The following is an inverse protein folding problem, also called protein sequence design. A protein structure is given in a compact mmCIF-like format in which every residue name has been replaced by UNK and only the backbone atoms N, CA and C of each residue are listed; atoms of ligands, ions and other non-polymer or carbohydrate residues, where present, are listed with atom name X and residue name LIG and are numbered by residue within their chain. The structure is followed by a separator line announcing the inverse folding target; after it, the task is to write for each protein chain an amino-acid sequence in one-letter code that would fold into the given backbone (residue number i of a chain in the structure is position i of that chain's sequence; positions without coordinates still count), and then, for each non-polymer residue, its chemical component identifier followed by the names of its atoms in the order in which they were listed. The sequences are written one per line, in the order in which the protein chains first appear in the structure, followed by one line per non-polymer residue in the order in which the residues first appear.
data_IF_366590278386
#
_entry.id   IF_366590278386
#
_cell.length_a   1.000
_cell.length_b   1.000
_cell.length_c   1.000
_cell.angle_alpha   90.00
_cell.angle_beta   90.00
_cell.angle_gamma   90.00
#
_symmetry.space_group_name_H-M   'P 1'
#
loop_
_entity.id
_entity.type
_entity.pdbx_description
1 polymer ?
#
# COMPACT_ATOMS: atom_id res chain seq x y z
N UNK A 1 -10.84 43.66 89.40
CA UNK A 1 -10.71 44.61 88.18
C UNK A 1 -10.21 44.48 86.75
N UNK A 2 -11.44 44.70 86.19
CA UNK A 2 -11.05 45.56 85.03
C UNK A 2 -10.48 44.42 83.87
N UNK A 3 -11.53 44.09 83.08
CA UNK A 3 -11.85 43.31 81.49
C UNK A 3 -11.45 44.57 80.88
N UNK A 4 -10.83 44.02 79.87
CA UNK A 4 -10.91 44.83 78.04
C UNK A 4 -11.44 43.51 77.40
N UNK A 5 -11.59 44.13 76.34
CA UNK A 5 -12.79 43.63 75.24
C UNK A 5 -11.86 43.27 74.13
N UNK A 6 -11.87 41.73 73.90
CA UNK A 6 -11.57 41.48 72.91
C UNK A 6 -12.01 42.35 71.38
N UNK A 7 -11.20 42.07 70.40
CA UNK A 7 -11.70 42.61 68.77
C UNK A 7 -11.40 41.03 67.59
N UNK A 8 -12.55 41.49 67.01
CA UNK A 8 -12.54 40.34 66.54
C UNK A 8 -12.19 40.21 64.74
N UNK A 9 -11.55 39.39 64.88
CA UNK A 9 -10.68 38.51 63.26
C UNK A 9 -11.79 38.99 62.41
N UNK A 10 -11.32 39.33 60.96
CA UNK A 10 -11.79 39.40 59.94
C UNK A 10 -11.11 38.00 59.09
N UNK A 11 -12.34 37.02 59.01
CA UNK A 11 -12.33 36.14 58.45
C UNK A 11 -12.41 36.69 56.67
N UNK A 12 -11.17 36.04 55.64
CA UNK A 12 -10.85 36.25 54.67
C UNK A 12 -11.62 35.12 53.72
N UNK A 13 -12.35 35.21 53.42
CA UNK A 13 -12.77 34.46 52.08
C UNK A 13 -12.15 34.82 51.17
N UNK A 14 -11.54 34.05 50.46
CA UNK A 14 -10.65 33.37 49.04
C UNK A 14 -11.89 32.39 48.72
N UNK A 15 -12.81 33.22 47.44
CA UNK A 15 -13.16 32.69 47.06
C UNK A 15 -12.66 32.24 45.45
N UNK A 16 -12.42 30.90 45.56
CA UNK A 16 -11.82 31.08 43.99
C UNK A 16 -12.48 29.17 43.44
N UNK A 17 -13.78 30.19 42.67
CA UNK A 17 -14.37 29.64 41.84
C UNK A 17 -13.90 29.50 40.66
N UNK A 18 -12.66 29.03 39.89
CA UNK A 18 -12.36 27.81 38.72
C UNK A 18 -13.78 26.98 38.53
N UNK A 19 -15.17 27.59 38.33
CA UNK A 19 -16.04 26.91 37.44
C UNK A 19 -15.68 26.27 35.94
N UNK A 20 -15.00 24.93 36.05
CA UNK A 20 -15.25 24.14 34.89
C UNK A 20 -16.17 24.16 34.22
N UNK A 21 -17.03 24.94 33.38
CA UNK A 21 -17.81 24.42 32.85
C UNK A 21 -17.35 23.17 31.38
N UNK A 22 -17.94 21.78 32.15
CA UNK A 22 -17.90 21.16 31.59
C UNK A 22 -19.28 21.31 30.68
N UNK A 23 -19.21 21.45 29.45
CA UNK A 23 -20.14 21.73 27.86
C UNK A 23 -20.78 20.16 28.24
N UNK A 24 -21.62 19.41 28.63
CA UNK A 24 -22.55 18.64 28.31
C UNK A 24 -23.61 18.61 27.52
N UNK A 25 -22.95 18.28 26.11
CA UNK A 25 -23.22 17.87 24.81
C UNK A 25 -23.99 16.61 25.14
N UNK A 26 -24.98 16.87 24.80
CA UNK A 26 -25.90 15.45 24.44
C UNK A 26 -25.71 15.50 23.02
N UNK A 27 -25.30 13.85 23.30
CA UNK A 27 -24.74 13.12 21.98
C UNK A 27 -26.03 12.65 21.74
N UNK A 28 -26.43 13.33 20.03
CA UNK A 28 -27.30 12.63 19.83
C UNK A 28 -27.05 10.92 18.95
N UNK A 29 -28.40 10.74 19.21
CA UNK A 29 -28.05 8.95 18.07
C UNK A 29 -27.53 9.19 17.35
N UNK A 30 -26.73 7.84 17.14
CA UNK A 30 -25.43 7.60 16.37
C UNK A 30 -24.31 8.42 15.73
N UNK A 31 -24.06 9.69 16.70
CA UNK A 31 -23.23 10.37 17.15
C UNK A 31 -22.13 9.93 17.95
N UNK A 32 -20.58 10.18 17.92
CA UNK A 32 -19.79 9.58 18.19
C UNK A 32 -19.25 10.97 19.13
N UNK A 33 -18.98 10.28 20.72
CA UNK A 33 -17.58 11.54 21.17
C UNK A 33 -15.94 10.80 20.93
N UNK A 34 -15.37 12.27 20.75
CA UNK A 34 -13.58 11.59 20.58
C UNK A 34 -13.04 12.06 21.74
N UNK A 35 -13.37 11.01 22.48
CA UNK A 35 -12.47 10.96 23.77
C UNK A 35 -11.88 9.54 23.62
N UNK A 36 -10.40 9.65 24.91
CA UNK A 36 -10.13 8.55 25.26
C UNK A 36 -10.66 6.82 24.80
N UNK A 37 -12.16 7.12 25.32
CA UNK A 37 -12.52 5.67 25.41
C UNK A 37 -12.80 5.33 24.07
N UNK A 38 -13.49 6.17 22.90
CA UNK A 38 -13.67 5.76 21.79
C UNK A 38 -12.95 5.60 20.90
N UNK A 39 -11.58 6.88 21.22
CA UNK A 39 -10.08 6.80 20.35
C UNK A 39 -9.07 7.20 21.20
N UNK A 40 -8.56 6.08 22.02
CA UNK A 40 -7.64 6.13 22.89
C UNK A 40 -5.92 6.15 22.86
N UNK A 41 -5.45 5.95 21.43
CA UNK A 41 -4.32 6.78 20.93
C UNK A 41 -4.75 8.31 20.77
N UNK A 42 -3.91 9.06 21.88
CA UNK A 42 -4.16 10.19 21.64
C UNK A 42 -3.34 10.99 20.19
N UNK A 43 -2.19 10.97 19.29
CA UNK A 43 -2.11 11.74 18.38
C UNK A 43 -3.37 10.99 16.97
N UNK A 44 -3.88 9.55 17.26
CA UNK A 44 -4.61 9.69 16.37
C UNK A 44 -5.96 10.23 16.47
N UNK A 45 -6.68 10.35 17.88
CA UNK A 45 -7.63 11.20 18.57
C UNK A 45 -7.63 12.61 17.81
N UNK A 46 -6.23 12.94 17.86
CA UNK A 46 -6.23 15.04 17.31
C UNK A 46 -6.14 14.90 16.19
N UNK A 47 -5.88 13.70 15.22
CA UNK A 47 -6.13 13.95 14.07
C UNK A 47 -7.49 13.72 13.41
N UNK A 48 -9.16 12.83 14.68
CA UNK A 48 -9.75 12.40 14.16
C UNK A 48 -10.03 13.81 14.47
N UNK A 49 -10.11 14.83 15.27
CA UNK A 49 -10.64 16.22 15.38
C UNK A 49 -9.78 17.21 14.36
N UNK A 50 -9.31 17.12 14.04
CA UNK A 50 -8.44 17.39 13.11
C UNK A 50 -9.33 17.85 11.49
N UNK A 51 -9.31 16.34 11.40
CA UNK A 51 -9.79 16.12 10.18
C UNK A 51 -11.52 16.22 9.56
N UNK A 52 -12.02 15.66 11.13
CA UNK A 52 -13.57 15.67 10.72
C UNK A 52 -14.61 16.34 11.24
N UNK A 53 -14.56 16.72 12.92
CA UNK A 53 -14.88 17.67 13.90
C UNK A 53 -14.73 19.07 13.22
N UNK A 54 -16.13 19.45 12.54
CA UNK A 54 -15.43 20.53 11.91
C UNK A 54 -16.42 22.01 13.03
N UNK A 55 -17.25 21.55 13.83
CA UNK A 55 -17.67 22.81 14.31
C UNK A 55 -17.37 22.80 15.65
N UNK A 56 -16.12 21.73 16.22
CA UNK A 56 -15.41 21.83 17.41
C UNK A 56 -15.69 21.75 18.62
N UNK A 57 -16.75 21.08 18.52
CA UNK A 57 -17.90 20.36 19.53
C UNK A 57 -17.10 18.81 20.48
N UNK A 58 -16.02 18.54 19.92
CA UNK A 58 -15.65 17.31 20.37
C UNK A 58 -16.48 15.69 20.29
N UNK A 59 -17.23 16.02 19.30
CA UNK A 59 -18.01 14.75 19.05
C UNK A 59 -18.40 14.87 17.47
N UNK A 60 -18.20 13.23 16.80
CA UNK A 60 -18.55 13.19 15.44
C UNK A 60 -20.23 12.60 15.34
N UNK A 61 -20.49 13.94 15.05
CA UNK A 61 -21.75 13.57 14.27
C UNK A 61 -22.11 12.83 13.24
N UNK A 62 -23.52 12.46 13.07
CA UNK A 62 -23.58 11.79 11.85
C UNK A 62 -23.89 12.22 10.34
N UNK A 63 -23.71 13.63 10.51
CA UNK A 63 -23.19 14.19 9.28
C UNK A 63 -21.51 14.25 8.99
N UNK A 64 -21.02 14.56 9.99
CA UNK A 64 -19.48 14.38 9.95
C UNK A 64 -18.75 12.97 9.33
N UNK A 65 -19.54 11.82 9.85
CA UNK A 65 -19.13 10.36 10.17
C UNK A 65 -19.61 10.30 8.41
N UNK A 66 -20.82 10.85 8.02
CA UNK A 66 -21.29 10.57 6.95
C UNK A 66 -19.85 10.98 5.26
N UNK A 67 -19.42 11.85 5.91
CA UNK A 67 -18.54 12.85 4.82
C UNK A 67 -17.45 12.11 5.20
N UNK A 68 -16.56 11.32 6.02
CA UNK A 68 -15.62 11.36 6.31
C UNK A 68 -15.24 9.80 5.41
N UNK A 69 -14.61 10.02 4.02
CA UNK A 69 -14.25 9.28 3.28
C UNK A 69 -12.99 9.20 3.17
N UNK A 70 -11.86 9.91 3.38
CA UNK A 70 -10.58 9.82 3.37
C UNK A 70 -9.91 10.25 4.77
N UNK A 71 -8.88 9.25 4.86
CA UNK A 71 -8.01 9.47 6.11
C UNK A 71 -6.66 9.20 5.53
N UNK A 72 -5.72 9.94 6.30
CA UNK A 72 -4.51 10.01 5.31
C UNK A 72 -3.61 10.81 6.90
N UNK A 73 -3.10 9.15 7.43
CA UNK A 73 -1.72 9.50 8.30
C UNK A 73 -0.70 9.23 8.31
N UNK A 74 -0.27 9.57 6.71
CA UNK A 74 1.05 9.29 6.75
C UNK A 74 1.83 9.66 7.31
N UNK A 75 2.96 9.02 7.71
CA UNK A 75 4.57 9.47 8.12
C UNK A 75 4.27 10.15 9.93
N UNK A 76 3.11 9.51 10.15
CA UNK A 76 2.55 9.34 11.88
C UNK A 76 3.52 8.73 12.54
N UNK A 77 4.44 8.61 12.63
CA UNK A 77 4.83 7.40 13.37
C UNK A 77 4.92 7.29 14.82
N UNK A 78 3.78 7.91 15.75
CA UNK A 78 3.60 7.90 16.93
C UNK A 78 2.50 7.01 16.97
N UNK A 79 1.77 7.18 15.69
CA UNK A 79 0.24 6.83 15.73
C UNK A 79 0.78 4.75 16.06
N UNK A 80 0.15 4.18 16.65
CA UNK A 80 -0.04 3.05 17.00
C UNK A 80 -1.02 2.27 17.06
N UNK A 81 -2.30 3.00 17.16
CA UNK A 81 -3.85 2.13 17.73
C UNK A 81 -4.29 3.18 16.51
N UNK A 82 -5.41 2.12 15.74
CA UNK A 82 -6.62 2.42 15.04
C UNK A 82 -7.88 2.33 15.81
N UNK A 83 -8.11 2.41 17.31
CA UNK A 83 -9.64 2.41 18.03
C UNK A 83 -10.12 3.25 18.00
N UNK A 84 -11.09 2.86 16.91
CA UNK A 84 -12.13 4.44 16.89
C UNK A 84 -12.22 4.86 15.08
N UNK A 85 -11.55 3.87 14.39
CA UNK A 85 -11.60 3.91 13.08
C UNK A 85 -12.96 3.46 12.75
N UNK A 86 -13.78 2.37 13.58
CA UNK A 86 -14.91 1.76 12.98
C UNK A 86 -16.06 2.51 12.67
N UNK A 87 -15.25 3.65 13.51
CA UNK A 87 -17.02 4.66 13.78
C UNK A 87 -17.28 5.98 12.44
N UNK A 88 -15.79 5.02 11.49
CA UNK A 88 -15.96 6.24 10.10
C UNK A 88 -16.75 5.46 9.33
N UNK A 89 -17.76 4.78 9.43
CA UNK A 89 -18.60 3.74 8.60
C UNK A 89 -18.27 4.27 6.76
N UNK A 90 -17.95 5.43 6.50
CA UNK A 90 -17.96 5.50 4.81
C UNK A 90 -16.30 5.82 4.48
N UNK A 91 -15.63 5.75 5.13
CA UNK A 91 -14.22 5.56 4.53
C UNK A 91 -14.18 4.94 3.56
N UNK A 92 -13.77 5.21 1.98
CA UNK A 92 -13.05 4.62 1.12
C UNK A 92 -11.44 4.51 1.37
N UNK A 93 -10.76 5.87 1.54
CA UNK A 93 -9.30 5.46 1.35
C UNK A 93 -8.91 5.62 2.74
N UNK A 94 -7.85 4.81 3.41
CA UNK A 94 -6.97 4.64 4.29
C UNK A 94 -5.74 4.98 3.95
N UNK A 95 -5.07 5.83 4.48
CA UNK A 95 -3.00 5.82 4.50
C UNK A 95 -2.74 5.67 5.77
N UNK A 96 -2.25 4.84 6.20
CA UNK A 96 -1.57 4.42 7.44
C UNK A 96 0.16 4.45 6.96
N UNK A 97 0.56 4.57 6.05
CA UNK A 97 1.66 4.19 5.68
C UNK A 97 2.93 5.10 6.89
N UNK A 98 3.90 4.33 6.64
CA UNK A 98 5.04 5.05 7.99
C UNK A 98 4.64 5.37 9.05
N UNK A 99 3.28 4.17 9.53
CA UNK A 99 3.24 4.65 11.40
C UNK A 99 3.42 3.77 11.94
N UNK A 100 3.47 3.61 13.22
CA UNK A 100 3.58 2.37 14.18
C UNK A 100 2.57 1.33 14.11
N UNK A 101 1.44 1.87 13.53
CA UNK A 101 0.19 0.62 13.58
C UNK A 101 0.60 -0.72 12.89
N UNK A 102 0.48 -1.54 14.18
CA UNK A 102 0.35 -2.70 13.61
C UNK A 102 -0.32 -4.03 13.70
N UNK A 103 -1.76 -3.30 13.76
CA UNK A 103 -3.40 -4.04 13.93
C UNK A 103 -4.08 -2.89 13.23
N UNK A 104 -4.86 -4.03 11.85
CA UNK A 104 -5.71 -3.39 11.13
C UNK A 104 -6.70 -3.80 11.54
N UNK A 105 -6.89 -4.43 12.57
CA UNK A 105 -8.54 -5.21 13.37
C UNK A 105 -9.77 -4.39 13.37
N UNK A 106 -9.36 -3.09 13.85
CA UNK A 106 -10.36 -1.90 14.14
C UNK A 106 -10.95 -1.53 12.97
N UNK A 107 -10.26 -1.42 11.75
CA UNK A 107 -10.77 -0.74 10.27
C UNK A 107 -11.96 -1.95 9.95
N UNK A 108 -12.64 -1.83 10.14
CA UNK A 108 -14.04 -2.53 9.65
C UNK A 108 -15.22 -2.30 8.61
N UNK A 109 -14.36 -1.56 7.97
CA UNK A 109 -14.92 -0.52 6.80
C UNK A 109 -15.36 -1.16 5.11
N UNK A 110 -16.24 -2.05 5.06
CA UNK A 110 -16.62 -2.57 3.35
C UNK A 110 -16.83 -1.65 2.69
N UNK A 111 -16.49 -0.56 2.57
CA UNK A 111 -16.95 0.32 1.61
C UNK A 111 -15.52 0.59 0.79
N UNK A 112 -14.36 0.12 1.70
CA UNK A 112 -13.12 1.09 1.42
C UNK A 112 -12.46 0.27 0.29
N UNK A 113 -11.85 1.44 -0.58
CA UNK A 113 -11.37 0.92 -1.94
C UNK A 113 -9.33 0.96 -1.89
N UNK A 114 -9.29 1.59 -1.35
CA UNK A 114 -7.33 2.03 -0.67
C UNK A 114 -7.35 1.66 0.63
N UNK A 115 -6.61 0.61 0.74
CA UNK A 115 -5.44 0.83 2.05
C UNK A 115 -4.38 0.72 1.87
N UNK A 116 -3.80 1.52 2.01
CA UNK A 116 -1.95 2.19 2.16
C UNK A 116 -1.53 1.26 3.68
N UNK A 117 -0.91 0.82 3.81
CA UNK A 117 -0.10 0.45 5.06
C UNK A 117 1.42 0.16 5.15
N UNK A 118 2.20 0.53 3.92
CA UNK A 118 3.53 0.76 3.42
C UNK A 118 3.89 0.88 4.55
N UNK A 119 5.51 0.53 4.80
CA UNK A 119 6.02 0.92 5.37
C UNK A 119 5.93 0.62 6.93
N UNK A 120 4.65 0.43 7.35
CA UNK A 120 4.06 0.37 9.15
C UNK A 120 4.69 -0.92 9.59
N UNK A 121 3.94 -1.38 10.91
CA UNK A 121 4.68 -2.60 11.53
C UNK A 121 3.28 -3.90 11.38
N UNK A 122 2.10 -3.08 9.96
CA UNK A 122 1.63 -4.49 10.04
C UNK A 122 2.24 -5.79 9.71
N UNK A 123 1.73 -6.69 10.55
CA UNK A 123 2.46 -8.21 10.17
C UNK A 123 1.47 -9.33 9.65
N UNK A 124 0.06 -8.90 9.51
CA UNK A 124 -0.97 -9.64 9.09
C UNK A 124 -2.21 -8.67 8.62
N UNK A 125 -2.88 -8.92 7.61
CA UNK A 125 -4.23 -8.66 6.95
C UNK A 125 -5.39 -9.33 6.83
N UNK A 126 -6.61 -9.07 7.23
CA UNK A 126 -8.00 -9.82 6.40
C UNK A 126 -8.64 -9.34 5.12
N UNK A 127 -7.99 -9.27 4.52
CA UNK A 127 -8.63 -8.54 2.90
C UNK A 127 -10.13 -9.22 2.73
N UNK A 128 -10.49 -9.56 3.20
CA UNK A 128 -11.81 -10.76 3.21
C UNK A 128 -12.73 -9.31 3.23
N UNK A 129 -12.38 -8.96 4.14
CA UNK A 129 -13.35 -7.46 5.12
C UNK A 129 -13.91 -6.45 3.67
N UNK A 130 -12.58 -6.29 3.02
CA UNK A 130 -12.98 -5.09 1.80
C UNK A 130 -13.48 -5.54 0.24
N UNK A 131 -14.30 -6.26 0.06
CA UNK A 131 -14.52 -6.51 -0.60
C UNK A 131 -14.85 -5.65 -2.22
N UNK A 132 -15.10 -4.65 -1.48
CA UNK A 132 -14.49 -3.39 -2.91
C UNK A 132 -13.37 -2.94 -2.98
N UNK A 133 -12.31 -3.78 -2.52
CA UNK A 133 -10.94 -2.91 -2.41
C UNK A 133 -10.55 -2.76 -3.95
N UNK A 134 -10.19 -1.92 -4.70
CA UNK A 134 -9.13 -1.60 -5.92
C UNK A 134 -7.77 -1.23 -5.80
N UNK A 135 -7.10 -0.87 -4.48
CA UNK A 135 -6.14 -0.58 -4.22
C UNK A 135 -5.57 -1.23 -2.79
N UNK A 136 -4.62 -2.42 -2.76
CA UNK A 136 -3.92 -2.79 -1.58
C UNK A 136 -2.37 -2.87 -1.86
N UNK A 137 -1.85 -1.31 -0.88
CA UNK A 137 0.05 -1.27 -1.17
C UNK A 137 0.61 -1.58 0.68
N UNK A 138 0.86 -2.83 0.44
CA UNK A 138 1.70 -3.17 1.63
C UNK A 138 3.39 -3.61 1.69
N UNK A 139 3.90 -2.36 0.83
CA UNK A 139 5.79 -2.73 0.68
C UNK A 139 6.25 -2.53 1.86
N UNK A 140 7.38 -3.13 2.30
CA UNK A 140 8.21 -2.62 3.38
C UNK A 140 7.49 -3.23 4.90
N UNK A 141 6.71 -4.36 4.31
CA UNK A 141 6.02 -4.66 5.87
C UNK A 141 6.11 -5.86 6.03
N UNK A 142 5.83 -6.59 7.33
CA UNK A 142 6.63 -8.11 7.85
C UNK A 142 4.71 -8.59 7.17
N UNK A 143 4.04 -8.43 6.57
CA UNK A 143 3.28 -9.16 5.52
C UNK A 143 3.50 -10.91 5.46
N UNK A 144 3.38 -11.76 5.70
CA UNK A 144 3.93 -13.45 5.55
C UNK A 144 3.12 -13.97 4.43
N UNK A 145 1.33 -13.58 4.13
CA UNK A 145 1.07 -14.52 3.30
C UNK A 145 -0.38 -13.28 3.31
N UNK A 146 -1.04 -13.42 1.98
CA UNK A 146 -2.01 -12.33 1.80
C UNK A 146 -3.09 -13.17 0.50
N UNK A 147 -4.25 -13.35 1.33
CA UNK A 147 -5.69 -13.72 0.72
C UNK A 147 -6.38 -12.59 -0.42
N UNK A 148 -6.42 -12.55 -1.66
CA UNK A 148 -6.99 -11.60 -1.93
C UNK A 148 -8.17 -12.05 -3.22
N UNK A 149 -8.42 -13.29 -2.64
CA UNK A 149 -9.59 -13.86 -3.45
C UNK A 149 -10.87 -13.11 -3.48
N UNK A 150 -11.46 -12.70 -2.33
CA UNK A 150 -12.22 -11.98 -2.43
C UNK A 150 -12.51 -10.46 -2.93
N UNK A 151 -11.27 -10.22 -3.38
CA UNK A 151 -11.06 -8.67 -3.69
C UNK A 151 -11.26 -8.41 -5.18
N UNK A 152 -12.05 -8.76 -6.06
CA UNK A 152 -12.45 -9.27 -7.72
C UNK A 152 -12.20 -7.64 -8.34
N UNK A 153 -11.84 -6.58 -7.58
CA UNK A 153 -12.37 -4.85 -7.94
C UNK A 153 -10.49 -4.89 -7.73
N UNK A 154 -10.19 -5.49 -7.35
CA UNK A 154 -8.84 -5.22 -7.23
C UNK A 154 -7.65 -5.04 -8.75
N UNK A 155 -7.25 -3.90 -8.74
CA UNK A 155 -6.33 -3.26 -10.18
C UNK A 155 -5.32 -2.72 -9.55
N UNK A 156 -4.52 -2.47 -8.44
CA UNK A 156 -3.22 -2.06 -8.33
C UNK A 156 -3.01 -3.16 -6.73
N UNK A 157 -2.08 -3.80 -6.76
CA UNK A 157 -1.20 -4.45 -5.87
C UNK A 157 0.09 -4.12 -5.61
N UNK A 158 0.23 -3.77 -4.49
CA UNK A 158 2.06 -3.77 -4.45
C UNK A 158 2.06 -4.34 -2.89
N UNK A 159 3.26 -4.81 -2.80
CA UNK A 159 3.43 -6.17 -2.01
C UNK A 159 4.83 -6.41 -1.56
N UNK A 160 6.19 -5.06 -2.27
CA UNK A 160 7.61 -5.38 -2.16
C UNK A 160 8.10 -5.07 -0.86
N UNK A 161 9.60 -6.03 -0.50
CA UNK A 161 10.26 -6.71 0.26
C UNK A 161 9.50 -7.00 1.55
N UNK A 162 8.28 -7.76 1.16
CA UNK A 162 7.27 -8.77 2.25
C UNK A 162 7.79 -9.91 2.42
N UNK A 163 7.24 -10.93 3.43
CA UNK A 163 7.42 -11.90 3.28
C UNK A 163 6.84 -13.19 2.81
N UNK A 164 6.02 -12.85 2.44
CA UNK A 164 5.39 -13.87 1.09
C UNK A 164 5.79 -14.59 0.32
N UNK A 165 5.48 -15.98 0.56
CA UNK A 165 6.14 -16.48 -0.05
C UNK A 165 5.07 -17.62 -0.96
N UNK A 166 3.81 -17.30 -1.47
CA UNK A 166 2.83 -17.85 -2.13
C UNK A 166 2.00 -16.28 -2.16
N UNK A 167 1.49 -16.23 -3.64
CA UNK A 167 0.64 -15.24 -4.13
C UNK A 167 -0.53 -15.99 -5.10
N UNK A 168 -1.98 -15.90 -4.72
CA UNK A 168 -2.84 -16.31 -5.99
C UNK A 168 -3.69 -15.17 -6.49
N UNK A 169 -3.56 -14.09 -7.58
CA UNK A 169 -4.17 -13.42 -8.49
C UNK A 169 -4.82 -13.86 -8.98
N UNK A 170 -5.62 -15.29 -9.24
CA UNK A 170 -6.48 -15.97 -10.32
C UNK A 170 -8.06 -15.27 -10.20
N UNK A 171 -7.95 -15.03 -8.93
CA UNK A 171 -9.86 -13.88 -8.47
C UNK A 171 -9.52 -12.42 -9.28
N UNK A 172 -8.53 -12.06 -9.27
CA UNK A 172 -8.20 -10.54 -9.72
C UNK A 172 -7.98 -10.30 -11.01
N UNK A 173 -9.37 -10.10 -12.01
CA UNK A 173 -8.93 -10.27 -13.38
C UNK A 173 -8.53 -8.60 -13.55
N UNK A 174 -8.90 -7.30 -13.03
CA UNK A 174 -9.17 -6.33 -13.17
C UNK A 174 -7.14 -5.60 -12.83
N UNK A 175 -6.60 -6.78 -12.27
CA UNK A 175 -5.36 -6.30 -11.91
C UNK A 175 -4.22 -5.33 -13.35
N UNK A 176 -3.99 -4.10 -13.11
CA UNK A 176 -3.20 -3.71 -13.84
C UNK A 176 -2.32 -3.17 -13.69
N UNK A 177 -1.80 -3.15 -12.25
CA UNK A 177 -0.32 -3.52 -11.41
C UNK A 177 -0.09 -4.00 -10.21
N UNK A 178 0.77 -5.04 -10.55
CA UNK A 178 1.07 -5.97 -10.12
C UNK A 178 2.94 -5.39 -9.22
N UNK A 179 2.80 -5.47 -8.19
CA UNK A 179 4.10 -5.78 -7.76
C UNK A 179 4.85 -6.59 -6.33
N UNK A 180 5.73 -7.38 -6.40
CA UNK A 180 6.09 -8.33 -5.43
C UNK A 180 7.66 -8.54 -5.38
N UNK A 181 8.40 -7.64 -5.96
CA UNK A 181 9.88 -7.29 -6.30
C UNK A 181 10.17 -8.10 -4.73
N UNK A 182 11.45 -8.31 -4.44
CA UNK A 182 12.33 -8.87 -3.24
C UNK A 182 11.02 -9.75 -2.19
N UNK A 183 10.65 -10.68 -2.63
CA UNK A 183 9.89 -11.37 -1.89
C UNK A 183 10.13 -13.24 -2.24
N UNK A 184 9.60 -13.70 -0.96
CA UNK A 184 10.17 -15.32 -0.88
C UNK A 184 9.05 -16.11 -2.36
N UNK A 185 8.73 -15.51 -3.17
CA UNK A 185 7.64 -15.84 -4.14
C UNK A 185 8.46 -17.10 -5.33
N UNK A 186 8.13 -18.01 -5.39
CA UNK A 186 8.79 -19.17 -5.96
C UNK A 186 8.12 -19.20 -7.72
N UNK A 187 6.96 -19.12 -7.46
CA UNK A 187 5.51 -19.45 -9.04
C UNK A 187 4.90 -17.82 -8.98
N UNK A 188 4.55 -17.85 -9.87
CA UNK A 188 3.23 -16.77 -10.04
C UNK A 188 2.36 -16.97 -11.22
N UNK A 189 1.38 -17.13 -11.29
CA UNK A 189 0.17 -17.17 -12.46
C UNK A 189 -0.24 -15.98 -12.88
N UNK A 190 -0.03 -16.03 -13.65
CA UNK A 190 -0.75 -13.70 -14.11
C UNK A 190 -1.24 -14.76 -15.28
N UNK A 191 -1.97 -15.36 -15.75
CA UNK A 191 -2.48 -16.13 -17.23
C UNK A 191 -4.07 -15.86 -16.74
N UNK A 192 -4.54 -14.95 -15.97
CA UNK A 192 -5.98 -14.72 -15.62
C UNK A 192 -6.25 -13.10 -15.13
N UNK A 193 -5.20 -12.81 -15.37
CA UNK A 193 -5.13 -11.36 -15.12
C UNK A 193 -4.81 -10.29 -16.56
N UNK A 194 -5.77 -10.10 -17.31
CA UNK A 194 -5.56 -9.69 -18.87
C UNK A 194 -5.31 -7.80 -19.37
N UNK A 195 -5.16 -7.60 -17.96
CA UNK A 195 -5.36 -6.01 -17.69
C UNK A 195 -4.25 -5.55 -17.31
N UNK A 196 -3.16 -6.04 -16.92
CA UNK A 196 -1.78 -6.05 -16.07
C UNK A 196 -0.74 -5.16 -17.21
N UNK A 197 -0.98 -4.25 -17.10
CA UNK A 197 -0.24 -3.06 -17.45
C UNK A 197 1.69 -3.04 -16.86
N UNK A 198 1.91 -3.36 -15.48
CA UNK A 198 3.21 -3.50 -14.89
C UNK A 198 2.94 -4.48 -13.98
N UNK A 199 4.32 -5.26 -14.73
CA UNK A 199 5.02 -6.24 -13.54
C UNK A 199 5.86 -6.27 -13.05
N UNK A 200 6.12 -6.22 -11.64
CA UNK A 200 7.76 -6.70 -11.08
C UNK A 200 7.20 -7.62 -10.29
N UNK A 201 8.73 -8.76 -10.78
CA UNK A 201 8.84 -10.00 -10.10
C UNK A 201 10.13 -9.90 -9.41
N UNK A 202 10.97 -8.67 -9.95
CA UNK A 202 12.44 -8.78 -9.26
C UNK A 202 12.69 -9.19 -8.12
N UNK A 203 14.39 -9.44 -8.29
CA UNK A 203 14.56 -10.49 -6.97
C UNK A 203 13.50 -11.35 -5.91
N UNK A 204 12.97 -12.39 -6.94
CA UNK A 204 12.34 -13.45 -6.44
C UNK A 204 12.72 -14.89 -6.90
N UNK A 205 12.22 -15.99 -5.77
CA UNK A 205 12.83 -17.56 -6.24
C UNK A 205 12.10 -17.80 -7.65
N UNK A 206 11.29 -16.82 -8.51
CA UNK A 206 10.48 -17.67 -9.63
C UNK A 206 11.28 -17.98 -10.64
N UNK A 207 10.96 -19.09 -11.36
CA UNK A 207 11.63 -20.24 -12.41
C UNK A 207 11.30 -19.98 -13.82
N UNK A 208 10.05 -19.65 -13.88
CA UNK A 208 9.02 -19.74 -15.40
C UNK A 208 8.03 -18.32 -15.24
N UNK A 209 7.54 -17.48 -15.99
CA UNK A 209 6.67 -16.86 -15.80
C UNK A 209 5.77 -17.07 -17.67
N UNK A 210 4.91 -17.33 -17.69
CA UNK A 210 3.89 -16.96 -18.75
C UNK A 210 3.05 -15.64 -18.48
N UNK A 211 3.23 -14.82 -19.33
CA UNK A 211 2.53 -13.72 -19.99
C UNK A 211 2.11 -13.58 -21.41
N UNK A 212 1.85 -14.65 -21.54
CA UNK A 212 0.78 -14.62 -23.18
C UNK A 212 -0.20 -14.35 -23.00
N UNK A 213 -0.89 -14.40 -22.19
CA UNK A 213 -2.34 -13.63 -21.37
C UNK A 213 -1.94 -12.05 -20.90
N UNK A 214 -0.90 -11.59 -21.05
CA UNK A 214 -1.35 -10.15 -20.97
C UNK A 214 -0.86 -9.07 -22.09
N UNK A 215 -1.58 -8.88 -22.97
CA UNK A 215 -1.67 -8.13 -23.96
C UNK A 215 -1.61 -6.85 -23.74
N UNK A 216 -1.62 -6.16 -22.32
CA UNK A 216 -1.63 -4.66 -22.30
C UNK A 216 -0.66 -4.65 -21.17
N UNK A 217 0.72 -5.41 -21.07
CA UNK A 217 2.07 -5.16 -20.26
C UNK A 217 2.86 -4.35 -21.03
N UNK A 218 3.13 -3.25 -20.45
CA UNK A 218 4.10 -2.26 -21.04
C UNK A 218 5.09 -2.07 -19.68
N UNK A 219 5.50 -2.62 -18.99
CA UNK A 219 6.35 -2.68 -18.35
C UNK A 219 6.38 -4.11 -17.29
N UNK A 220 8.14 -4.73 -17.47
CA UNK A 220 8.04 -5.98 -17.41
C UNK A 220 9.52 -6.20 -16.47
N UNK A 221 9.62 -6.11 -15.15
CA UNK A 221 10.79 -6.17 -14.36
C UNK A 221 10.55 -7.67 -13.91
N UNK A 222 11.54 -8.48 -13.91
CA UNK A 222 11.75 -10.04 -13.41
C UNK A 222 13.34 -10.28 -13.55
N UNK A 223 14.18 -9.30 -13.28
CA UNK A 223 15.72 -8.65 -12.53
C UNK A 223 16.12 -9.62 -11.70
N UNK A 224 16.89 -10.29 -10.84
CA UNK A 224 17.55 -10.91 -10.08
C UNK A 224 16.53 -12.26 -10.29
N UNK A 225 16.31 -12.96 -11.46
CA UNK A 225 14.84 -14.07 -11.12
C UNK A 225 15.71 -15.20 -11.21
N UNK A 226 15.64 -16.28 -10.86
CA UNK A 226 15.81 -18.11 -11.51
C UNK A 226 15.18 -17.76 -13.10
N UNK A 227 14.58 -17.41 -13.69
CA UNK A 227 13.97 -17.59 -14.73
C UNK A 227 15.02 -17.94 -15.88
N UNK A 228 14.80 -19.20 -16.73
CA UNK A 228 15.32 -20.01 -18.21
C UNK A 228 15.39 -19.08 -18.96
N UNK A 229 13.61 -19.11 -19.27
CA UNK A 229 13.22 -18.86 -20.65
C UNK A 229 11.66 -17.61 -20.63
N UNK A 230 12.12 -16.87 -21.51
CA UNK A 230 11.09 -15.28 -21.06
C UNK A 230 10.44 -15.36 -22.74
N UNK A 231 9.34 -15.50 -22.94
CA UNK A 231 8.70 -15.32 -24.48
C UNK A 231 7.65 -13.70 -24.14
N UNK A 232 8.57 -12.78 -24.69
CA UNK A 232 7.89 -11.36 -24.97
C UNK A 232 7.18 -10.94 -26.45
N UNK A 233 6.87 -12.13 -27.33
CA UNK A 233 6.75 -11.94 -28.61
C UNK A 233 5.29 -11.32 -28.65
N UNK A 234 4.06 -11.81 -27.20
CA UNK A 234 2.78 -11.44 -27.17
C UNK A 234 2.64 -10.21 -26.43
N UNK A 235 3.84 -9.58 -26.18
CA UNK A 235 3.42 -8.66 -25.47
C UNK A 235 4.11 -7.13 -26.23
N UNK A 236 3.11 -6.73 -27.40
CA UNK A 236 3.83 -6.10 -28.11
C UNK A 236 3.67 -4.57 -27.79
N UNK A 237 3.19 -4.23 -26.74
CA UNK A 237 3.34 -2.86 -25.92
C UNK A 237 4.08 -2.58 -25.14
N UNK A 238 5.11 -3.41 -24.84
CA UNK A 238 6.07 -3.38 -24.22
C UNK A 238 6.96 -2.47 -24.64
N UNK A 239 7.16 -1.33 -23.81
CA UNK A 239 8.03 0.13 -23.77
C UNK A 239 9.36 -0.01 -22.74
N UNK A 240 9.27 -1.08 -21.75
CA UNK A 240 10.26 -1.29 -20.30
C UNK A 240 10.02 -2.90 -20.39
N UNK A 241 11.35 -3.29 -20.28
CA UNK A 241 11.95 -4.71 -20.19
C UNK A 241 13.28 -4.53 -19.89
N UNK A 242 13.35 -5.38 -18.19
CA UNK A 242 14.20 -5.24 -16.94
C UNK A 242 14.67 -7.09 -16.75
N UNK A 243 15.56 -7.51 -17.17
CA UNK A 243 15.92 -9.16 -17.23
C UNK A 243 16.69 -9.36 -16.75
N UNK A 244 18.05 -8.52 -16.14
CA UNK A 244 19.46 -8.51 -15.57
C UNK A 244 19.26 -9.66 -14.80
N UNK A 245 20.45 -10.18 -14.57
CA UNK A 245 20.83 -11.33 -13.07
C UNK A 245 19.68 -11.94 -13.77
N UNK A 246 20.07 -12.81 -14.36
CA UNK A 246 18.51 -13.77 -15.04
C UNK A 246 19.48 -14.94 -15.58
N UNK A 247 18.97 -16.68 -15.33
CA UNK A 247 19.53 -17.17 -16.08
C UNK A 247 18.81 -17.41 -17.83
N UNK A 248 18.36 -16.40 -18.44
CA UNK A 248 17.86 -16.15 -19.56
C UNK A 248 18.90 -16.53 -20.79
N UNK A 249 18.79 -17.32 -21.92
CA UNK A 249 19.90 -17.08 -22.43
C UNK A 249 19.81 -16.85 -23.73
N UNK A 250 18.69 -16.56 -24.45
CA UNK A 250 17.97 -16.15 -25.90
C UNK A 250 16.61 -15.22 -25.51
N UNK A 251 16.88 -14.28 -26.27
CA UNK A 251 15.36 -13.07 -26.03
C UNK A 251 15.25 -12.67 -27.63
N UNK A 252 13.93 -12.78 -27.49
CA UNK A 252 13.67 -12.71 -29.01
C UNK A 252 12.33 -11.37 -28.86
N UNK A 253 13.27 -9.88 -29.20
CA UNK A 253 12.53 -9.21 -29.47
C UNK A 253 11.62 -8.08 -30.57
N UNK A 254 11.56 -9.01 -31.84
CA UNK A 254 11.47 -8.85 -33.06
C UNK A 254 10.06 -8.12 -33.01
N UNK A 255 8.71 -8.33 -32.08
CA UNK A 255 7.93 -7.81 -31.91
C UNK A 255 7.46 -6.94 -30.84
N UNK A 256 8.71 -6.52 -30.34
CA UNK A 256 8.48 -5.63 -28.83
C UNK A 256 9.14 -4.27 -29.78
N UNK A 257 8.10 -3.40 -30.92
CA UNK A 257 8.59 -2.27 -31.64
C UNK A 257 8.30 -0.91 -30.51
N UNK A 258 7.91 -1.18 -29.73
CA UNK A 258 7.59 0.03 -28.64
C UNK A 258 8.56 0.02 -27.75
N UNK A 259 9.52 -0.57 -27.68
CA UNK A 259 10.51 -0.92 -26.57
C UNK A 259 11.22 0.35 -26.55
N UNK A 260 11.33 1.02 -25.23
CA UNK A 260 11.90 2.02 -25.20
C UNK A 260 13.49 2.41 -24.04
N UNK A 261 13.50 1.30 -23.38
CA UNK A 261 14.55 0.75 -21.90
C UNK A 261 14.38 -0.66 -22.08
N UNK A 262 15.44 -1.43 -22.48
CA UNK A 262 15.97 -2.42 -22.11
C UNK A 262 17.08 -2.76 -21.23
N UNK A 263 16.91 -3.26 -19.79
CA UNK A 263 18.24 -3.68 -18.99
C UNK A 263 17.94 -5.25 -18.80
N UNK A 264 19.13 -5.81 -19.63
CA UNK A 264 19.80 -7.56 -19.60
C UNK A 264 21.42 -7.68 -19.44
N UNK A 265 21.44 -8.83 -19.56
CA UNK A 265 22.48 -9.18 -19.47
C UNK A 265 22.79 -9.80 -17.66
N UNK A 266 24.22 -10.03 -17.53
CA UNK A 266 24.27 -10.68 -16.76
C UNK A 266 25.35 -10.63 -15.91
N UNK A 267 25.73 -10.21 -14.45
CA UNK A 267 27.00 -10.41 -13.78
C UNK A 267 28.25 -11.84 -13.88
N UNK A 268 27.45 -12.49 -14.11
CA UNK A 268 28.21 -14.04 -13.59
C UNK A 268 28.44 -15.14 -15.19
N UNK A 269 28.33 -14.19 -16.37
CA UNK A 269 28.42 -15.10 -17.48
C UNK A 269 27.53 -16.25 -17.86
N UNK A 270 26.31 -16.03 -17.48
CA UNK A 270 24.86 -17.52 -18.01
C UNK A 270 24.11 -17.14 -18.96
N UNK A 271 23.99 -15.74 -18.47
CA UNK A 271 23.06 -15.25 -19.39
C UNK A 271 22.82 -14.62 -20.85
N UNK A 272 22.20 -13.70 -21.41
CA UNK A 272 22.53 -13.29 -23.00
C UNK A 272 23.41 -12.91 -23.40
N UNK A 273 23.98 -13.66 -24.02
CA UNK A 273 25.41 -13.72 -24.41
C UNK A 273 25.41 -12.89 -26.06
N UNK A 274 24.41 -12.96 -26.86
CA UNK A 274 23.82 -12.25 -27.90
C UNK A 274 22.28 -12.08 -28.46
N UNK A 275 22.37 -10.57 -28.21
CA UNK A 275 21.07 -9.96 -28.59
C UNK A 275 20.88 -9.12 -30.05
N UNK A 276 19.24 -9.36 -30.69
CA UNK A 276 19.06 -8.60 -32.20
C UNK A 276 18.29 -7.79 -31.61
N UNK A 277 18.38 -6.29 -31.90
CA UNK A 277 17.45 -5.27 -31.61
C UNK A 277 17.21 -4.23 -32.70
N UNK A 278 17.55 -4.81 -34.02
CA UNK A 278 17.98 -4.13 -35.18
C UNK A 278 16.67 -3.44 -35.52
N UNK A 279 15.25 -4.11 -34.98
CA UNK A 279 13.44 -3.66 -35.36
C UNK A 279 13.58 -2.87 -34.18
N UNK A 280 14.45 -2.70 -33.23
CA UNK A 280 13.88 -1.60 -31.75
C UNK A 280 14.13 -0.38 -31.96
N UNK A 281 14.15 0.54 -33.12
CA UNK A 281 14.12 1.60 -33.01
C UNK A 281 14.01 2.22 -32.32
N UNK A 282 12.94 2.15 -31.58
CA UNK A 282 12.55 3.26 -30.14
C UNK A 282 13.27 3.14 -28.96
N UNK A 283 14.31 2.57 -28.57
CA UNK A 283 15.17 1.70 -27.94
C UNK A 283 16.03 3.42 -27.15
N UNK A 284 15.34 4.17 -26.38
CA UNK A 284 16.16 4.97 -25.83
C UNK A 284 17.55 5.04 -24.99
N UNK A 285 17.34 3.76 -24.22
CA UNK A 285 18.25 3.14 -23.05
C UNK A 285 18.37 2.03 -23.10
N UNK A 286 19.92 1.36 -23.27
CA UNK A 286 20.32 0.28 -23.39
C UNK A 286 21.00 -0.36 -22.15
N UNK A 287 21.24 -1.29 -21.29
CA UNK A 287 21.70 -1.46 -20.20
C UNK A 287 22.03 -3.37 -20.66
N UNK A 288 23.12 -3.57 -21.22
CA UNK A 288 23.44 -5.15 -21.94
C UNK A 288 24.95 -5.42 -21.16
N UNK A 289 25.17 -5.89 -20.24
CA UNK A 289 26.40 -6.24 -19.59
C UNK A 289 26.60 -7.65 -20.24
N UNK A 290 28.03 -8.17 -20.71
CA UNK A 290 28.74 -9.51 -21.09
C UNK A 290 27.80 -9.42 -22.22
N UNK A 291 27.86 -8.95 -23.31
CA UNK A 291 27.31 -9.14 -24.47
C UNK A 291 28.41 -9.88 -25.62
N UNK A 292 28.49 -10.94 -26.17
CA UNK A 292 29.47 -11.53 -27.35
C UNK A 292 29.49 -10.29 -28.02
N UNK A 293 27.81 -10.14 -29.11
CA UNK A 293 27.52 -9.92 -29.92
C UNK A 293 26.15 -8.74 -29.88
N UNK A 294 25.69 -7.64 -30.36
CA UNK A 294 24.89 -6.71 -30.76
C UNK A 294 24.35 -6.15 -32.29
N UNK A 295 23.46 -6.55 -32.56
CA UNK A 295 23.09 -6.43 -33.64
C UNK A 295 22.20 -4.89 -33.55
N UNK A 296 22.18 -3.78 -34.06
CA UNK A 296 21.63 -2.84 -34.05
C UNK A 296 21.22 -2.42 -35.27
N UNK A 297 20.01 -1.69 -35.75
CA UNK A 297 19.48 -1.06 -36.92
C UNK A 297 20.66 -0.04 -37.26
N UNK A 298 21.02 -0.25 -38.69
CA UNK A 298 22.15 1.29 -39.04
C UNK A 298 20.91 2.23 -39.58
#
# INVERSE_FOLDING_TARGET
KQETPATPEKEVVTEDKTVEASKNTEVKAGSIAIDETHFPDKVFREQIIAEFDKDGDSVLSVDEISKAQFLNLHDMKTISSLEGIQYLTNLQSLDVSTTSVSDLSPVKNSSLKRLDCRSSKVGSVDLTRYPNLEAFLCDNTSINSLDVSKNEKLNTLFADSTSISNLDVTNNPNLEQLSCSNTGLMELDVTHNPQLVTLDIGDTKVKTLDISKNPNLKQLSCYMTNIAELDVTKNTKLTRLFCHDTTIKKLDLSNNLELEMLRCGEIFEQGIRGLDISKNTKIKKLICDDLYWLNVSA
#
